data_IF_542374167333
#
_entry.id   IF_542374167333
#
_cell.length_a   1.000
_cell.length_b   1.000
_cell.length_c   1.000
_cell.angle_alpha   90.00
_cell.angle_beta   90.00
_cell.angle_gamma   90.00
#
_symmetry.space_group_name_H-M   'P 1'
#
loop_
_entity.id
_entity.type
_entity.pdbx_description
1 polymer ?
#
# COMPACT_ATOMS: atom_id res chain seq x y z
N UNK A 1 23.77 0.12 3.80
CA UNK A 1 22.33 1.02 4.16
C UNK A 1 21.56 1.46 3.09
N UNK A 2 20.70 1.97 3.29
CA UNK A 2 19.81 2.19 1.64
C UNK A 2 19.90 3.58 2.12
N UNK A 3 20.07 4.97 0.73
CA UNK A 3 19.62 6.06 0.77
C UNK A 3 18.55 6.99 0.43
N UNK A 4 17.75 7.51 0.64
CA UNK A 4 16.38 8.10 0.40
C UNK A 4 16.95 8.95 -1.51
N UNK A 5 16.48 8.58 -2.23
CA UNK A 5 16.00 9.36 -3.61
C UNK A 5 15.00 10.02 -3.30
N UNK A 6 14.88 11.50 -4.24
CA UNK A 6 14.00 12.05 -5.01
C UNK A 6 13.52 11.97 -5.93
N UNK A 7 11.88 11.78 -5.80
CA UNK A 7 11.57 11.66 -7.37
C UNK A 7 11.27 13.33 -8.19
N UNK A 8 10.68 13.19 -9.09
CA UNK A 8 10.54 14.56 -9.87
C UNK A 8 9.20 15.59 -9.46
N UNK A 9 8.70 14.56 -8.20
CA UNK A 9 7.92 15.17 -7.59
C UNK A 9 8.20 15.79 -6.22
N UNK A 10 9.75 16.30 -5.85
CA UNK A 10 10.88 15.89 -4.80
C UNK A 10 10.38 15.24 -3.37
N UNK A 11 9.03 14.26 -3.50
CA UNK A 11 9.23 13.09 -2.62
C UNK A 11 10.50 12.76 -2.57
N UNK A 12 10.62 12.68 -0.74
CA UNK A 12 12.23 11.39 -0.88
C UNK A 12 11.79 10.21 -0.46
N UNK A 13 12.12 8.94 -0.96
CA UNK A 13 11.68 7.69 -0.80
C UNK A 13 12.73 6.90 -0.33
N UNK A 14 12.59 6.05 0.92
CA UNK A 14 13.33 4.87 1.00
C UNK A 14 13.08 3.83 1.50
N UNK A 15 14.06 2.93 1.14
CA UNK A 15 13.93 1.32 1.45
C UNK A 15 12.81 0.78 0.61
N UNK A 16 11.69 -0.16 0.74
CA UNK A 16 10.79 -0.32 -0.13
C UNK A 16 9.51 0.35 -0.36
N UNK A 17 10.28 2.31 -0.57
CA UNK A 17 8.71 3.02 -0.75
C UNK A 17 8.47 3.76 0.25
N UNK A 18 8.95 4.03 1.39
CA UNK A 18 8.59 4.42 2.25
C UNK A 18 9.20 6.02 1.90
N UNK A 19 7.91 6.83 2.14
CA UNK A 19 7.92 8.42 2.40
C UNK A 19 7.82 8.67 3.48
N UNK A 20 6.90 8.07 4.77
CA UNK A 20 6.64 8.11 6.18
C UNK A 20 7.40 7.45 6.67
N UNK A 21 7.79 7.67 7.82
CA UNK A 21 8.17 6.88 8.66
C UNK A 21 6.97 6.49 9.60
N UNK A 22 6.56 5.44 10.54
CA UNK A 22 5.83 5.00 11.20
C UNK A 22 5.45 6.32 12.33
N UNK A 23 6.23 6.80 12.83
CA UNK A 23 6.42 8.23 13.84
C UNK A 23 5.88 9.18 13.27
N UNK A 24 5.00 8.92 11.60
CA UNK A 24 4.43 9.95 10.83
C UNK A 24 5.53 11.37 10.45
N UNK A 25 6.87 10.93 10.54
CA UNK A 25 7.63 11.91 10.13
C UNK A 25 7.81 11.24 8.33
N UNK A 26 8.12 12.71 7.51
CA UNK A 26 8.73 12.68 6.37
C UNK A 26 9.90 12.05 6.08
N UNK A 27 10.24 11.36 5.37
CA UNK A 27 11.65 11.01 4.87
C UNK A 27 11.86 12.06 4.05
N UNK A 28 13.45 12.65 4.46
CA UNK A 28 14.24 13.36 3.85
C UNK A 28 16.02 13.48 3.39
N UNK A 29 16.24 14.17 2.23
CA UNK A 29 17.30 14.36 2.09
C UNK A 29 18.74 13.70 2.77
N UNK A 30 19.03 12.97 2.59
CA UNK A 30 20.35 12.40 3.71
C UNK A 30 20.06 11.44 4.52
N UNK A 31 18.76 11.06 4.87
CA UNK A 31 18.34 10.01 5.64
C UNK A 31 18.98 8.51 5.33
N UNK A 32 19.51 7.78 6.01
CA UNK A 32 20.28 6.57 5.67
C UNK A 32 19.10 5.34 6.95
N UNK A 33 18.79 4.18 6.09
CA UNK A 33 18.59 3.13 7.10
C UNK A 33 18.92 2.01 6.59
N UNK A 34 19.25 0.58 7.79
CA UNK A 34 19.86 -0.39 7.56
C UNK A 34 18.39 -0.96 6.90
N UNK A 35 19.23 -2.56 6.26
CA UNK A 35 18.10 -3.00 5.54
C UNK A 35 16.90 -3.97 6.46
N UNK A 36 17.30 -4.06 7.70
CA UNK A 36 16.43 -4.64 8.70
C UNK A 36 15.74 -3.63 8.63
N UNK A 37 15.68 -2.23 9.08
CA UNK A 37 14.82 -1.40 9.13
C UNK A 37 14.36 -1.10 8.17
N UNK A 38 14.08 -0.93 6.88
CA UNK A 38 13.62 -0.78 5.83
C UNK A 38 12.55 -2.34 5.83
N UNK A 39 12.53 -3.53 6.14
CA UNK A 39 12.35 -4.59 5.71
C UNK A 39 11.09 -4.40 7.19
N UNK A 40 11.22 -3.86 8.47
CA UNK A 40 10.47 -3.85 9.16
C UNK A 40 9.22 -3.15 8.74
N UNK A 41 9.97 -1.40 7.97
CA UNK A 41 9.06 -0.06 8.18
C UNK A 41 7.83 -1.05 7.05
N UNK A 42 8.33 -1.90 5.61
CA UNK A 42 7.70 -2.53 4.50
C UNK A 42 6.48 -3.08 5.71
N UNK A 43 7.16 -3.69 6.11
CA UNK A 43 6.21 -5.25 7.29
C UNK A 43 5.06 -4.43 7.68
N UNK A 44 5.47 -3.55 8.49
CA UNK A 44 4.33 -2.16 9.43
C UNK A 44 3.50 -1.87 9.01
N UNK A 45 3.77 -1.61 7.56
CA UNK A 45 2.71 -0.79 6.71
C UNK A 45 1.75 -1.86 5.78
N UNK A 46 2.41 -3.06 5.70
CA UNK A 46 1.56 -3.81 4.91
C UNK A 46 0.65 -4.73 5.56
N UNK A 47 1.24 -4.66 7.22
CA UNK A 47 0.09 -5.32 8.36
C UNK A 47 -0.76 -4.41 8.09
N UNK A 48 -0.66 -2.80 8.46
CA UNK A 48 -1.75 -2.22 9.00
C UNK A 48 -2.49 -2.00 7.46
N UNK A 49 -2.19 -2.17 6.20
CA UNK A 49 -2.63 -2.25 4.81
C UNK A 49 -3.93 -3.49 4.95
N UNK A 50 -3.40 -4.81 5.10
CA UNK A 50 -3.81 -5.64 5.44
C UNK A 50 -4.88 -5.85 5.95
N UNK A 51 -4.75 -5.25 7.64
CA UNK A 51 -5.83 -5.10 8.30
C UNK A 51 -7.02 -4.38 7.99
N UNK A 52 -6.47 -3.23 7.65
CA UNK A 52 -7.58 -1.65 6.76
C UNK A 52 -8.55 -2.51 5.75
N UNK A 53 -7.69 -3.62 4.92
CA UNK A 53 -8.29 -3.86 3.73
C UNK A 53 -9.45 -5.47 4.73
N UNK A 54 -8.92 -5.74 5.39
CA UNK A 54 -9.93 -6.96 5.85
C UNK A 54 -11.30 -6.28 6.28
N UNK A 55 -11.13 -5.31 7.30
CA UNK A 55 -12.12 -4.38 7.43
C UNK A 55 -13.11 -3.99 6.40
N UNK A 56 -12.38 -3.49 5.43
CA UNK A 56 -13.36 -2.71 3.91
C UNK A 56 -14.21 -4.20 3.33
N UNK A 57 -13.05 -4.76 3.19
CA UNK A 57 -14.04 -6.20 2.13
C UNK A 57 -15.08 -7.18 2.82
N UNK A 58 -15.89 -7.12 2.14
CA UNK A 58 -17.15 -7.39 3.16
C UNK A 58 -17.46 -9.01 2.46
N UNK A 59 -16.93 -9.59 1.64
CA UNK A 59 -16.77 -10.29 1.00
C UNK A 59 -15.61 -11.50 0.80
N UNK A 60 -16.09 -12.69 1.00
CA UNK A 60 -15.09 -13.86 1.28
C UNK A 60 -14.08 -13.66 -0.14
N UNK A 61 -12.38 -13.57 0.26
CA UNK A 61 -11.79 -13.61 -1.23
C UNK A 61 -10.54 -14.95 -0.61
N UNK A 62 -10.29 -15.44 -2.12
CA UNK A 62 -8.88 -16.08 -1.97
C UNK A 62 -8.12 -14.91 -1.48
N UNK A 63 -6.99 -16.45 -0.72
CA UNK A 63 -5.80 -15.51 0.14
C UNK A 63 -5.04 -14.98 -1.60
N UNK A 64 -4.83 -14.87 -2.54
CA UNK A 64 -4.26 -14.59 -3.39
C UNK A 64 -5.03 -13.03 -4.08
N UNK A 65 -6.30 -13.15 -4.28
CA UNK A 65 -6.96 -12.01 -4.20
C UNK A 65 -7.26 -10.91 -3.23
N UNK A 66 -6.69 -11.29 -1.60
CA UNK A 66 -6.46 -10.57 -0.24
C UNK A 66 -5.49 -10.07 -1.02
N UNK A 67 -4.15 -10.83 -1.36
CA UNK A 67 -2.91 -10.43 -1.21
C UNK A 67 -3.17 -8.82 -2.44
N UNK A 68 -3.48 -9.48 -4.02
CA UNK A 68 -3.49 -8.68 -4.54
C UNK A 68 -4.22 -6.91 -4.66
N UNK A 69 -5.24 -7.06 -3.67
CA UNK A 69 -5.99 -5.44 -2.91
C UNK A 69 -5.01 -4.98 -2.40
N UNK A 70 -4.16 -5.68 -1.14
CA UNK A 70 -3.47 -5.35 -0.02
C UNK A 70 -2.48 -4.69 -1.38
N UNK A 71 -1.51 -5.21 -2.30
CA UNK A 71 -0.57 -4.97 -3.03
C UNK A 71 -1.04 -3.65 -3.84
N UNK A 72 -1.87 -3.33 -4.10
CA UNK A 72 -2.70 -2.58 -4.93
C UNK A 72 -3.10 -1.36 -3.61
N UNK A 73 -3.77 -1.65 -2.44
CA UNK A 73 -3.54 -0.48 -1.74
C UNK A 73 -2.52 -0.01 -1.25
N UNK A 74 -1.48 -0.62 -1.19
CA UNK A 74 0.17 0.05 -0.62
C UNK A 74 0.29 0.81 -1.59
N UNK A 75 0.22 0.90 -2.80
CA UNK A 75 0.78 1.56 -4.20
C UNK A 75 -0.28 2.96 -4.25
N UNK A 76 -1.83 3.07 -3.80
CA UNK A 76 -2.68 3.78 -4.06
C UNK A 76 -3.28 4.51 -3.08
N UNK A 77 -2.65 3.88 -1.57
CA UNK A 77 -3.11 4.21 -0.37
C UNK A 77 -4.78 4.16 0.18
N UNK A 78 -5.20 3.66 1.24
CA UNK A 78 -6.61 3.38 1.81
C UNK A 78 -7.46 3.70 1.55
N UNK A 79 -7.11 5.19 1.86
CA UNK A 79 -7.84 6.70 1.63
C UNK A 79 -8.58 6.47 0.29
N UNK A 80 -7.71 6.25 -0.86
CA UNK A 80 -8.43 6.38 -2.53
C UNK A 80 -8.97 5.13 -2.61
N UNK A 81 -8.61 3.59 -1.88
CA UNK A 81 -9.00 2.35 -2.25
C UNK A 81 -10.44 2.63 -1.20
N UNK A 82 -10.86 3.49 -0.57
CA UNK A 82 -12.57 2.81 0.56
C UNK A 82 -13.28 3.86 -0.28
N UNK A 83 -12.65 4.87 -1.52
CA UNK A 83 -13.87 5.60 -2.15
C UNK A 83 -14.25 5.13 -3.32
N UNK A 84 -13.36 3.70 -4.25
CA UNK A 84 -13.26 3.20 -5.47
C UNK A 84 -14.05 2.51 -6.18
N UNK A 85 -14.30 2.43 -6.83
CA UNK A 85 -15.05 1.36 -7.48
C UNK A 85 -14.47 -0.07 -7.52
N UNK A 86 -13.43 -0.03 -7.22
CA UNK A 86 -12.92 -1.47 -7.22
C UNK A 86 -13.22 -2.26 -5.54
N UNK A 87 -12.96 -1.05 -4.64
CA UNK A 87 -13.89 -1.89 -3.47
C UNK A 87 -15.41 -1.62 -3.37
N UNK A 88 -16.03 -0.97 -4.08
CA UNK A 88 -17.85 -1.52 -4.46
C UNK A 88 -18.11 -2.54 -5.49
N UNK A 89 -17.63 -2.60 -6.30
CA UNK A 89 -17.60 -3.90 -7.25
C UNK A 89 -17.24 -4.97 -6.64
N UNK A 90 -16.28 -4.94 -5.79
CA UNK A 90 -15.42 -6.39 -4.87
C UNK A 90 -16.33 -6.81 -4.07
N UNK A 91 -17.21 -5.42 -3.36
CA UNK A 91 -18.07 -5.91 -2.41
C UNK A 91 -19.36 -6.43 -2.56
N UNK A 92 -19.70 -6.50 -4.02
CA UNK A 92 -21.08 -6.65 -4.69
C UNK A 92 -20.35 -8.22 -5.26
N UNK A 93 -19.31 -8.69 -5.12
CA UNK A 93 -18.78 -9.96 -5.95
C UNK A 93 -19.10 -10.00 -7.47
N UNK A 94 -18.46 -9.10 -8.16
CA UNK A 94 -18.51 -8.24 -9.51
C UNK A 94 -16.76 -8.25 -9.44
N UNK A 95 -16.18 -9.59 -9.23
CA UNK A 95 -14.80 -9.80 -9.87
C UNK A 95 -14.15 -9.30 -11.33
N UNK A 96 -14.84 -9.86 -11.90
CA UNK A 96 -13.97 -9.52 -13.74
C UNK A 96 -14.72 -7.80 -13.76
N UNK A 97 -15.27 -7.08 -12.94
CA UNK A 97 -15.73 -5.54 -13.08
C UNK A 97 -14.50 -4.93 -12.36
N UNK A 98 -13.92 -5.88 -11.56
CA UNK A 98 -12.88 -5.84 -10.16
C UNK A 98 -11.55 -5.82 -11.22
N UNK A 99 -11.33 -6.61 -11.93
CA UNK A 99 -9.99 -6.96 -12.54
C UNK A 99 -10.34 -5.57 -13.83
N UNK A 100 -11.24 -5.29 -14.45
CA UNK A 100 -11.14 -4.38 -15.56
C UNK A 100 -10.89 -2.91 -14.74
N UNK A 101 -11.14 -2.62 -13.42
CA UNK A 101 -10.97 -1.74 -12.83
C UNK A 101 -9.02 -1.38 -12.23
N UNK A 102 -8.51 -2.58 -11.96
CA UNK A 102 -7.21 -2.42 -12.04
C UNK A 102 -6.21 -2.15 -13.05
N UNK A 103 -6.61 -2.49 -14.18
CA UNK A 103 -6.29 -2.49 -15.17
C UNK A 103 -6.21 -0.77 -16.35
N UNK A 104 -7.07 0.12 -15.49
CA UNK A 104 -7.00 1.58 -15.40
C UNK A 104 -5.83 2.46 -15.08
#
# INVERSE_FOLDING_TARGET
>A
MLSAPSNSLGIWTIGYGTTKYPDGKKVKQGDKVSIQQAKKFLQDKVDRVADEVKQLVKVPLTQNQFDAVVSFCYNVGIGAFKDSIVLKKLNQRDYQGTENEFLK
#
